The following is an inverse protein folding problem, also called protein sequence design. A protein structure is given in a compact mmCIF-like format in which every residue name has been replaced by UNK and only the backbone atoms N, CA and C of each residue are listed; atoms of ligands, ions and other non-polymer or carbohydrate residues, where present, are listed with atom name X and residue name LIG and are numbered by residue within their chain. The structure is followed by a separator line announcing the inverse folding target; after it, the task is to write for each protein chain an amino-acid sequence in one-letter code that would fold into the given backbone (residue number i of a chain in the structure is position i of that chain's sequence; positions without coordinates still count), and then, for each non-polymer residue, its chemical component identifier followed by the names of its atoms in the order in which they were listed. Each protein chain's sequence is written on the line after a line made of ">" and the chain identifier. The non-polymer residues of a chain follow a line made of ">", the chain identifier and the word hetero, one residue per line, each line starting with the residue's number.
data_IF_663144235330
#
_entry.id   IF_663144235330
#
_cell.length_a   1.000
_cell.length_b   1.000
_cell.length_c   1.000
_cell.angle_alpha   90.00
_cell.angle_beta   90.00
_cell.angle_gamma   90.00
#
_symmetry.space_group_name_H-M   'P 1'
#
loop_
_entity.id
_entity.type
_entity.pdbx_description
1 polymer ?
#
# COMPACT_ATOMS: atom_id res chain seq x y z
N UNK A 1 -6.48 -28.08 17.40
CA UNK A 1 -6.23 -27.79 16.11
C UNK A 1 -5.31 -26.74 15.03
N UNK A 2 -4.20 -27.22 14.60
CA UNK A 2 -3.18 -26.21 14.41
C UNK A 2 -4.04 -24.64 13.71
N UNK A 3 -3.52 -24.12 13.72
CA UNK A 3 -4.31 -22.38 13.91
C UNK A 3 -4.39 -22.61 12.30
N UNK A 4 -5.59 -21.93 11.82
CA UNK A 4 -5.48 -21.71 10.02
C UNK A 4 -4.38 -20.70 9.51
N UNK A 5 -4.18 -21.30 8.62
CA UNK A 5 -2.97 -20.22 7.95
C UNK A 5 -3.66 -19.29 6.70
N UNK A 6 -2.89 -17.95 6.80
CA UNK A 6 -3.36 -17.00 5.71
C UNK A 6 -2.23 -16.61 4.64
N UNK A 7 -2.04 -17.10 3.66
CA UNK A 7 -1.51 -15.98 2.57
C UNK A 7 -1.33 -14.70 2.22
N UNK A 8 -0.72 -14.13 2.24
CA UNK A 8 -0.12 -12.75 2.29
C UNK A 8 0.53 -12.62 0.47
N UNK A 9 -0.59 -12.31 -0.32
CA UNK A 9 0.02 -12.46 -1.64
C UNK A 9 0.26 -10.96 -2.29
N UNK A 10 1.80 -10.41 -2.28
CA UNK A 10 2.43 -9.40 -2.43
C UNK A 10 2.31 -9.38 -4.27
N UNK A 11 2.05 -7.55 -4.59
CA UNK A 11 2.07 -7.71 -5.85
C UNK A 11 3.20 -5.81 -6.32
N UNK A 12 3.91 -6.68 -6.97
CA UNK A 12 5.61 -6.07 -6.16
C UNK A 12 5.99 -6.71 -5.26
N UNK A 13 6.36 -7.98 -5.91
CA UNK A 13 6.84 -8.92 -4.99
C UNK A 13 7.86 -8.65 -4.28
N UNK A 14 9.07 -8.31 -5.48
CA UNK A 14 10.59 -7.96 -5.45
C UNK A 14 10.90 -6.50 -5.34
N UNK A 15 9.59 -5.50 -4.70
CA UNK A 15 10.01 -4.76 -4.29
C UNK A 15 10.63 -4.05 -3.20
N UNK A 16 11.43 -3.39 -2.84
CA UNK A 16 11.83 -2.91 -1.65
C UNK A 16 11.12 -3.13 -0.99
N UNK A 17 9.62 -2.41 -0.35
CA UNK A 17 8.85 -3.02 0.45
C UNK A 17 8.54 -4.56 0.53
N UNK A 18 8.06 -4.93 -0.53
CA UNK A 18 8.05 -6.34 -0.12
C UNK A 18 9.19 -7.14 0.48
N UNK A 19 10.28 -7.18 -0.15
CA UNK A 19 11.57 -7.85 0.35
C UNK A 19 11.64 -7.52 2.11
N UNK A 20 11.43 -6.01 2.08
CA UNK A 20 11.94 -5.67 3.40
C UNK A 20 10.90 -6.26 4.50
N UNK A 21 9.28 -6.67 4.45
CA UNK A 21 8.27 -7.51 4.90
C UNK A 21 9.12 -8.72 4.50
N UNK A 22 9.38 -9.63 3.69
CA UNK A 22 9.90 -11.03 3.92
C UNK A 22 10.73 -10.78 5.05
N UNK A 23 12.01 -10.33 4.59
CA UNK A 23 12.71 -10.01 5.88
C UNK A 23 12.31 -9.94 7.31
N UNK A 24 11.68 -8.88 7.25
CA UNK A 24 10.84 -8.33 8.51
C UNK A 24 9.73 -9.59 9.32
N UNK A 25 9.23 -10.43 8.43
CA UNK A 25 8.77 -11.55 8.82
C UNK A 25 9.41 -12.95 9.30
N UNK A 26 10.70 -12.90 8.71
CA UNK A 26 11.41 -14.34 8.79
C UNK A 26 12.56 -14.04 10.18
N UNK A 27 12.83 -12.54 9.80
CA UNK A 27 13.28 -12.22 11.44
C UNK A 27 12.59 -12.28 12.50
N UNK A 28 11.17 -11.65 12.63
CA UNK A 28 10.51 -11.81 13.41
C UNK A 28 10.36 -13.98 14.11
N UNK A 29 9.47 -14.76 13.03
CA UNK A 29 9.60 -15.48 13.63
C UNK A 29 10.83 -16.45 14.35
N UNK A 30 11.82 -16.03 13.84
CA UNK A 30 12.99 -16.64 14.29
C UNK A 30 13.74 -15.64 15.72
N UNK A 31 12.63 -14.94 15.88
CA UNK A 31 13.53 -13.97 17.22
C UNK A 31 14.58 -13.66 16.80
N UNK A 32 15.21 -13.18 15.74
CA UNK A 32 15.96 -12.33 15.82
C UNK A 32 15.90 -10.83 15.83
N UNK A 33 14.99 -10.09 15.48
CA UNK A 33 14.43 -8.70 16.33
C UNK A 33 13.26 -8.81 16.84
N UNK A 34 13.11 -7.66 17.69
CA UNK A 34 11.50 -7.11 18.50
C UNK A 34 10.57 -6.73 17.27
N UNK A 35 8.89 -7.12 17.33
CA UNK A 35 8.53 -6.89 16.76
C UNK A 35 8.12 -5.19 17.03
N UNK A 36 9.20 -4.28 16.61
CA UNK A 36 9.02 -2.55 16.73
C UNK A 36 8.17 -2.08 15.47
N UNK A 37 7.58 -1.32 15.73
CA UNK A 37 6.68 -0.55 14.89
C UNK A 37 5.40 -1.51 13.89
N UNK A 38 5.33 -2.70 14.67
CA UNK A 38 4.23 -3.48 14.05
C UNK A 38 2.73 -3.21 15.32
N UNK A 39 1.94 -2.29 14.39
CA UNK A 39 0.90 -1.96 15.35
C UNK A 39 -0.13 -2.93 15.81
N UNK A 40 0.05 -3.81 15.16
CA UNK A 40 -0.95 -4.88 15.66
C UNK A 40 -0.51 -5.66 16.84
N UNK A 41 0.89 -5.40 17.20
CA UNK A 41 1.77 -5.38 18.64
C UNK A 41 1.61 -5.13 19.47
N UNK A 42 0.70 -3.79 19.59
CA UNK A 42 0.05 -2.95 20.98
C UNK A 42 -0.83 -3.75 21.33
N UNK A 43 -0.58 -3.38 22.80
CA UNK A 43 -1.77 -4.34 23.66
C UNK A 43 -2.99 -4.39 23.28
N UNK A 44 -3.80 -3.03 22.68
CA UNK A 44 -5.00 -3.06 22.37
C UNK A 44 -5.29 -4.12 21.55
N UNK A 45 -4.60 -4.64 20.60
CA UNK A 45 -4.91 -5.97 19.63
C UNK A 45 -4.59 -7.37 20.13
N UNK A 46 -4.20 -7.76 21.88
CA UNK A 46 -4.25 -8.59 22.20
C UNK A 46 -5.90 -9.46 22.46
N UNK A 47 -5.78 -10.26 21.86
CA UNK A 47 -7.53 -10.64 22.06
C UNK A 47 -7.91 -10.78 20.62
N UNK A 48 -7.67 -10.22 19.65
CA UNK A 48 -8.33 -9.64 18.25
C UNK A 48 -7.94 -11.27 17.83
N UNK A 49 -7.35 -11.92 17.68
CA UNK A 49 -7.43 -13.21 16.87
C UNK A 49 -6.56 -13.26 15.53
N UNK A 50 -5.82 -12.23 15.64
CA UNK A 50 -5.42 -11.96 14.14
C UNK A 50 -4.39 -13.08 14.23
N UNK A 51 -4.27 -13.19 12.61
CA UNK A 51 -3.22 -14.85 12.15
C UNK A 51 -1.85 -14.43 13.25
N UNK A 52 -1.22 -15.33 13.07
CA UNK A 52 0.00 -15.38 14.10
C UNK A 52 1.10 -15.44 13.17
N UNK A 53 2.17 -15.33 13.16
CA UNK A 53 3.38 -14.69 12.73
C UNK A 53 4.16 -16.07 11.75
N UNK A 54 4.36 -17.08 12.56
CA UNK A 54 3.98 -18.46 12.06
C UNK A 54 3.16 -18.50 10.78
N UNK A 55 2.01 -18.67 10.73
CA UNK A 55 0.78 -18.68 10.42
C UNK A 55 0.83 -17.92 8.63
N UNK A 56 1.22 -17.14 8.36
CA UNK A 56 1.41 -16.23 7.26
C UNK A 56 2.39 -16.04 5.82
N UNK A 57 1.66 -16.78 5.57
CA UNK A 57 2.63 -17.48 3.61
C UNK A 57 2.62 -16.40 2.86
N UNK A 58 3.92 -15.91 2.76
CA UNK A 58 4.15 -14.95 1.69
C UNK A 58 4.12 -15.79 0.25
N UNK A 59 3.64 -14.95 -0.51
CA UNK A 59 3.79 -14.96 -2.11
C UNK A 59 3.21 -13.96 -3.30
N UNK A 60 3.10 -13.95 -4.29
CA UNK A 60 2.92 -12.60 -4.90
C UNK A 60 3.71 -12.89 -6.27
N UNK A 61 3.37 -11.62 -7.20
CA UNK A 61 3.71 -11.53 -8.82
C UNK A 61 4.82 -10.21 -9.08
N UNK A 62 5.58 -10.33 -9.77
CA UNK A 62 6.56 -9.58 -10.28
C UNK A 62 6.54 -9.81 -11.51
N UNK A 63 7.51 -8.09 -12.26
CA UNK A 63 7.17 -8.25 -13.21
C UNK A 63 9.08 -8.46 -13.93
N UNK A 64 9.66 -8.48 -12.72
CA UNK A 64 11.17 -8.63 -12.69
C UNK A 64 11.11 -10.16 -12.27
N UNK A 65 12.98 -10.44 -13.14
CA UNK A 65 13.49 -12.29 -12.80
C UNK A 65 13.91 -12.37 -11.65
N UNK A 66 14.81 -10.72 -11.31
CA UNK A 66 15.96 -10.49 -10.41
C UNK A 66 15.23 -11.15 -9.08
N UNK A 67 15.54 -11.84 -8.00
CA UNK A 67 15.46 -12.89 -7.06
C UNK A 67 15.47 -11.72 -5.85
N UNK A 68 14.11 -11.63 -5.03
CA UNK A 68 14.25 -10.61 -3.64
C UNK A 68 15.51 -10.72 -2.85
N UNK A 69 16.27 -12.13 -3.01
CA UNK A 69 17.50 -12.04 -2.37
C UNK A 69 18.41 -10.46 -2.80
N UNK A 70 18.48 -10.09 -4.16
CA UNK A 70 19.49 -9.17 -4.50
C UNK A 70 18.78 -7.84 -4.63
N UNK A 71 17.54 -7.54 -4.17
CA UNK A 71 16.87 -6.53 -3.67
C UNK A 71 17.37 -6.35 -1.90
N UNK A 72 17.36 -7.61 -1.23
CA UNK A 72 17.55 -7.43 0.24
C UNK A 72 18.92 -7.11 0.22
N UNK A 73 19.58 -7.47 -0.96
CA UNK A 73 21.52 -6.95 -0.34
C UNK A 73 21.47 -5.52 -0.71
N UNK A 74 21.06 -5.08 -1.91
CA UNK A 74 21.01 -3.71 -2.50
C UNK A 74 20.35 -2.80 -0.72
N UNK A 75 19.31 -3.07 -0.30
CA UNK A 75 18.50 -2.61 0.35
C UNK A 75 19.77 -2.75 1.94
N UNK A 76 20.39 -3.66 2.61
CA UNK A 76 21.64 -3.73 3.36
C UNK A 76 22.88 -2.76 2.80
N UNK A 77 23.31 -2.55 1.71
CA UNK A 77 24.20 -1.76 1.46
C UNK A 77 23.91 -0.57 1.22
N UNK A 78 23.03 -0.18 1.27
CA UNK A 78 21.83 1.11 1.59
C UNK A 78 21.88 1.72 3.22
N UNK A 79 22.31 0.39 3.64
CA UNK A 79 21.92 0.57 5.19
C UNK A 79 20.36 0.37 5.96
N UNK A 80 19.76 0.24 5.04
CA UNK A 80 18.22 0.08 5.57
C UNK A 80 17.65 -0.93 6.02
N UNK A 81 18.96 -2.12 6.00
CA UNK A 81 18.36 -3.50 6.88
C UNK A 81 19.42 -4.14 7.08
N UNK A 82 19.57 -4.61 8.36
CA UNK A 82 21.03 -5.05 9.01
C UNK A 82 21.19 -6.21 7.71
N UNK A 83 22.67 -5.96 7.58
CA UNK A 83 23.29 -7.42 6.34
C UNK A 83 22.93 -8.49 7.51
N UNK A 84 23.21 -9.04 8.63
CA UNK A 84 23.14 -10.10 9.48
C UNK A 84 21.89 -10.66 8.97
N UNK A 85 20.74 -9.56 9.06
CA UNK A 85 19.20 -9.87 9.31
C UNK A 85 19.29 -10.89 7.95
N UNK A 86 19.73 -9.64 6.80
CA UNK A 86 19.59 -10.74 5.65
C UNK A 86 20.47 -11.84 5.27
N UNK A 87 21.62 -11.81 5.95
CA UNK A 87 22.28 -13.16 5.60
C UNK A 87 21.73 -14.34 6.45
N UNK A 88 21.09 -13.82 7.62
CA UNK A 88 20.04 -15.02 8.35
C UNK A 88 19.04 -15.22 7.70
N UNK A 89 18.62 -14.86 6.47
CA UNK A 89 16.97 -14.98 6.00
C UNK A 89 16.66 -15.15 4.64
N UNK A 90 18.46 -15.44 3.76
CA UNK A 90 18.19 -16.11 2.86
C UNK A 90 16.76 -17.15 2.54
N UNK A 91 17.32 -17.86 3.10
CA UNK A 91 16.43 -19.51 2.76
C UNK A 91 15.15 -19.23 2.85
N UNK A 92 14.65 -18.44 3.93
CA UNK A 92 13.45 -18.11 3.89
C UNK A 92 13.25 -16.92 2.56
N UNK A 93 14.09 -15.91 2.22
CA UNK A 93 13.65 -15.09 1.20
C UNK A 93 13.58 -16.21 -0.31
N UNK A 94 14.27 -17.67 -0.37
CA UNK A 94 14.37 -18.31 -1.49
C UNK A 94 13.09 -19.02 -1.50
N UNK A 95 12.47 -19.28 -0.62
CA UNK A 95 11.28 -20.09 -0.25
C UNK A 95 10.42 -18.86 -0.42
N UNK A 96 10.23 -17.74 -0.29
CA UNK A 96 9.41 -16.78 -1.02
C UNK A 96 9.44 -16.98 -2.67
N UNK A 97 10.49 -16.97 -2.94
CA UNK A 97 10.70 -16.43 -4.55
C UNK A 97 10.25 -17.22 -5.12
N UNK A 98 9.90 -18.88 -4.62
CA UNK A 98 9.73 -20.30 -5.18
C UNK A 98 8.11 -19.99 -5.52
N UNK A 99 7.46 -19.08 -4.61
CA UNK A 99 5.85 -18.48 -5.01
C UNK A 99 5.28 -17.52 -5.22
N UNK A 100 6.50 -16.49 -5.86
CA UNK A 100 6.33 -15.38 -6.81
C UNK A 100 5.94 -16.24 -8.45
N UNK A 101 5.10 -15.29 -8.93
CA UNK A 101 5.08 -15.59 -10.09
C UNK A 101 4.73 -14.71 -11.14
N UNK A 102 5.08 -14.58 -12.72
CA UNK A 102 5.24 -13.66 -13.33
C UNK A 102 3.83 -12.33 -13.56
N UNK A 103 3.75 -11.01 -13.54
CA UNK A 103 2.75 -9.80 -13.08
C UNK A 103 2.00 -9.94 -14.72
N UNK A 104 1.16 -8.91 -14.58
CA UNK A 104 0.39 -7.85 -15.79
C UNK A 104 1.07 -7.08 -15.57
N UNK A 105 0.88 -6.58 -17.16
CA UNK A 105 1.73 -5.32 -17.19
C UNK A 105 0.86 -4.36 -17.94
N UNK A 106 -0.58 -4.62 -18.16
CA UNK A 106 -1.70 -4.25 -18.71
C UNK A 106 -1.98 -2.67 -18.19
N UNK A 107 -1.76 -1.79 -19.43
CA UNK A 107 -1.67 -0.25 -19.13
C UNK A 107 -0.64 0.41 -17.88
N UNK A 108 0.30 -0.54 -17.70
CA UNK A 108 1.01 0.15 -16.75
C UNK A 108 1.69 1.38 -16.92
N UNK A 109 1.96 1.61 -18.17
CA UNK A 109 2.80 2.85 -18.89
C UNK A 109 4.08 2.60 -18.80
N UNK A 110 4.79 3.39 -19.86
CA UNK A 110 6.05 2.74 -20.38
C UNK A 110 7.42 2.75 -19.64
N UNK A 111 6.76 3.74 -18.10
CA UNK A 111 8.36 3.32 -17.65
C UNK A 111 8.06 2.29 -16.57
N UNK A 112 7.11 2.04 -16.24
CA UNK A 112 6.82 0.40 -15.59
C UNK A 112 7.10 -0.48 -17.08
N UNK A 113 6.42 -0.67 -17.82
CA UNK A 113 6.94 -1.30 -18.40
C UNK A 113 8.37 -1.50 -18.95
N UNK A 114 9.11 -0.55 -19.13
CA UNK A 114 10.97 -0.88 -19.64
C UNK A 114 11.26 -1.74 -18.24
N UNK A 115 10.52 -1.57 -16.91
CA UNK A 115 11.51 -2.01 -15.93
C UNK A 115 11.10 -3.24 -16.13
N UNK A 116 10.10 -4.06 -17.09
CA UNK A 116 10.14 -5.56 -16.93
C UNK A 116 10.99 -6.35 -17.66
N UNK A 117 10.95 -7.48 -17.30
CA UNK A 117 12.03 -8.70 -17.77
C UNK A 117 11.23 -9.21 -19.03
N UNK A 118 12.14 -9.34 -20.72
CA UNK A 118 11.45 -9.82 -21.36
C UNK A 118 10.87 -11.14 -21.29
N UNK A 119 9.27 -11.63 -20.99
CA UNK A 119 8.55 -12.99 -21.69
C UNK A 119 8.22 -13.02 -19.93
N UNK A 120 8.81 -12.31 -18.95
CA UNK A 120 8.26 -12.71 -17.46
C UNK A 120 6.99 -11.51 -17.46
N UNK A 121 6.13 -11.93 -18.00
CA UNK A 121 4.47 -11.55 -17.24
C UNK A 121 3.61 -11.97 -18.23
N UNK A 122 2.44 -12.13 -17.89
CA UNK A 122 0.81 -12.70 -18.02
C UNK A 122 0.89 -12.35 -19.46
N UNK A 123 0.98 -12.85 -20.64
CA UNK A 123 0.04 -12.95 -21.72
C UNK A 123 -0.80 -13.42 -22.07
N UNK A 124 -2.14 -12.74 -21.69
CA UNK A 124 -3.39 -13.73 -22.42
C UNK A 124 -3.92 -12.43 -23.78
N UNK A 125 -4.80 -13.20 -24.07
CA UNK A 125 -5.80 -12.24 -25.37
C UNK A 125 -6.64 -11.19 -24.83
N UNK A 126 -6.69 -11.02 -23.48
CA UNK A 126 -8.23 -9.96 -23.58
C UNK A 126 -7.47 -9.90 -21.75
N UNK A 127 -7.95 -9.01 -20.88
CA UNK A 127 -7.59 -8.53 -19.42
C UNK A 127 -8.61 -9.55 -18.64
N UNK A 128 -9.49 -9.79 -19.02
CA UNK A 128 -10.33 -11.18 -18.64
C UNK A 128 -9.29 -12.03 -18.54
N UNK A 129 -8.35 -12.71 -19.34
CA UNK A 129 -7.95 -13.69 -19.62
C UNK A 129 -6.70 -13.46 -18.43
N UNK A 130 -5.75 -12.08 -18.71
CA UNK A 130 -4.94 -11.89 -17.64
C UNK A 130 -5.25 -12.10 -16.11
N UNK A 131 -6.58 -11.57 -15.99
CA UNK A 131 -7.22 -12.05 -14.71
C UNK A 131 -8.11 -13.74 -13.89
N UNK A 132 -7.92 -14.10 -15.07
CA UNK A 132 -8.07 -15.37 -14.73
C UNK A 132 -6.69 -15.82 -14.83
N UNK A 133 -5.57 -15.80 -15.23
CA UNK A 133 -4.71 -16.16 -14.78
C UNK A 133 -4.08 -16.30 -13.25
N UNK A 134 -4.66 -14.56 -13.15
CA UNK A 134 -4.31 -14.35 -11.66
C UNK A 134 -4.98 -15.08 -10.46
N UNK A 135 -6.36 -15.62 -11.03
CA UNK A 135 -7.43 -16.23 -10.09
C UNK A 135 -6.80 -17.47 -10.04
N UNK A 136 -5.94 -17.80 -11.20
CA UNK A 136 -5.38 -19.65 -11.09
C UNK A 136 -4.21 -19.62 -9.98
N UNK A 137 -3.40 -18.33 -10.14
CA UNK A 137 -1.91 -18.16 -9.31
C UNK A 137 -2.95 -18.33 -8.17
N UNK A 138 -3.47 -17.60 -7.54
CA UNK A 138 -4.13 -17.45 -5.90
C UNK A 138 -4.99 -18.65 -5.77
N UNK A 139 -5.50 -19.42 -6.83
CA UNK A 139 -6.18 -20.44 -6.06
C UNK A 139 -4.93 -21.32 -5.71
N UNK A 140 -3.83 -21.68 -6.87
CA UNK A 140 -3.13 -22.71 -6.84
C UNK A 140 -2.35 -22.69 -5.52
N UNK A 141 -2.01 -21.34 -5.18
CA UNK A 141 -0.90 -20.82 -3.85
C UNK A 141 -2.24 -21.66 -2.29
N UNK A 142 -3.09 -21.08 -2.33
CA UNK A 142 -4.40 -21.54 -1.51
C UNK A 142 -4.23 -22.73 -1.17
N UNK A 143 -4.06 -23.78 -2.34
CA UNK A 143 -4.25 -25.19 -2.13
C UNK A 143 -2.99 -25.66 -1.98
N UNK A 144 -1.87 -25.08 -2.55
CA UNK A 144 -0.27 -26.07 -1.70
C UNK A 144 -0.62 -25.74 -0.46
N UNK A 145 -0.65 -24.55 -0.04
CA UNK A 145 -0.49 -24.38 1.46
C UNK A 145 -1.71 -24.20 2.47
N UNK A 146 -2.60 -25.08 1.93
CA UNK A 146 -3.87 -24.91 2.61
C UNK A 146 -4.21 -24.12 3.24
N UNK A 147 -4.25 -22.57 2.93
CA UNK A 147 -4.38 -21.42 3.42
C UNK A 147 -5.99 -21.75 3.63
N UNK A 148 -6.40 -21.12 4.55
CA UNK A 148 -7.80 -20.34 4.56
C UNK A 148 -8.40 -19.37 3.74
N UNK A 149 -7.38 -18.00 3.52
CA UNK A 149 -7.94 -16.93 2.73
C UNK A 149 -6.22 -16.63 2.18
N UNK A 150 -6.31 -16.03 1.46
CA UNK A 150 -5.57 -15.25 0.98
C UNK A 150 -5.66 -13.77 0.61
N UNK A 151 -4.66 -12.77 1.33
CA UNK A 151 -4.71 -11.40 1.36
C UNK A 151 -4.09 -10.77 0.08
N UNK A 152 -4.50 -10.01 -1.04
CA UNK A 152 -3.94 -9.57 -2.44
C UNK A 152 -3.49 -7.90 -1.82
N UNK A 153 -2.18 -7.69 -1.75
CA UNK A 153 -1.75 -6.60 -1.63
C UNK A 153 -1.05 -6.32 -2.57
N UNK A 154 -1.22 -5.05 -2.90
CA UNK A 154 -0.57 -4.14 -3.76
C UNK A 154 0.62 -3.20 -3.46
N UNK A 155 2.01 -3.51 -3.89
CA UNK A 155 2.82 -2.79 -3.03
C UNK A 155 3.70 -2.41 -4.34
N UNK A 156 3.54 -2.34 -5.19
CA UNK A 156 4.23 -2.37 -6.93
C UNK A 156 4.22 -0.84 -7.34
N UNK A 157 4.84 -0.46 -8.46
CA UNK A 157 5.10 0.60 -8.89
C UNK A 157 4.19 1.59 -9.02
N UNK A 158 3.68 2.63 -9.01
CA UNK A 158 2.40 3.76 -9.00
C UNK A 158 2.49 3.97 -10.13
N UNK A 159 1.59 3.65 -10.54
CA UNK A 159 0.90 3.87 -12.37
C UNK A 159 0.65 5.44 -12.10
N UNK A 160 0.47 5.46 -13.27
CA UNK A 160 -0.56 6.64 -14.20
C UNK A 160 -1.67 6.84 -13.86
N UNK A 161 -2.11 7.75 -13.88
CA UNK A 161 -3.47 8.57 -13.36
C UNK A 161 -4.65 7.87 -14.31
N UNK A 162 -5.34 7.21 -13.73
CA UNK A 162 -6.40 6.55 -14.64
C UNK A 162 -7.78 7.36 -14.85
N UNK A 163 -8.40 8.31 -16.13
CA UNK A 163 -9.22 8.84 -15.78
C UNK A 163 -10.97 8.31 -15.40
N UNK A 164 -11.15 8.21 -13.82
CA UNK A 164 -12.19 7.52 -13.35
C UNK A 164 -13.33 7.52 -13.91
N UNK A 165 -13.86 8.81 -14.72
CA UNK A 165 -14.92 9.52 -15.03
C UNK A 165 -15.11 8.87 -16.46
N UNK A 166 -14.04 7.86 -17.24
CA UNK A 166 -14.65 7.30 -18.11
C UNK A 166 -14.54 5.96 -18.22
N UNK A 167 -14.44 5.22 -16.93
CA UNK A 167 -14.85 4.05 -15.98
C UNK A 167 -16.15 3.88 -15.76
N UNK A 168 -17.00 2.28 -16.33
CA UNK A 168 -18.36 2.39 -15.93
C UNK A 168 -17.97 2.42 -14.59
N UNK A 169 -19.74 2.72 -14.36
CA UNK A 169 -19.80 2.62 -12.51
C UNK A 169 -20.41 1.30 -11.89
N UNK A 170 -20.76 0.67 -13.00
CA UNK A 170 -21.68 -0.89 -13.02
C UNK A 170 -20.68 -1.24 -12.98
N UNK A 171 -20.80 -2.55 -12.08
CA UNK A 171 -19.85 -3.86 -12.46
C UNK A 171 -20.33 -4.72 -13.58
N UNK A 172 -21.43 -4.83 -13.92
CA UNK A 172 -21.58 -5.63 -15.11
C UNK A 172 -20.95 -5.03 -16.44
N UNK A 173 -21.41 -3.67 -16.30
CA UNK A 173 -20.73 -2.63 -17.69
C UNK A 173 -19.14 -3.04 -17.70
N UNK A 174 -18.89 -2.62 -16.42
CA UNK A 174 -16.96 -2.80 -16.18
C UNK A 174 -16.39 -3.87 -17.17
N UNK A 175 -17.25 -5.26 -16.34
CA UNK A 175 -17.10 -6.58 -16.71
C UNK A 175 -16.93 -7.09 -18.26
N UNK A 176 -18.24 -6.29 -19.25
CA UNK A 176 -18.04 -6.47 -20.39
C UNK A 176 -17.15 -5.63 -21.33
N UNK A 177 -16.37 -4.63 -20.34
CA UNK A 177 -15.00 -4.06 -21.22
C UNK A 177 -13.93 -5.11 -21.01
N UNK A 178 -13.77 -5.95 -20.04
CA UNK A 178 -12.57 -6.90 -20.02
C UNK A 178 -12.23 -7.97 -21.19
N UNK A 179 -13.11 -8.07 -21.72
CA UNK A 179 -12.95 -9.13 -23.08
C UNK A 179 -11.92 -8.37 -24.37
N UNK A 180 -12.02 -6.92 -23.96
CA UNK A 180 -11.37 -6.24 -24.85
C UNK A 180 -9.53 -5.51 -24.35
N UNK A 181 -8.71 -5.62 -24.97
CA UNK A 181 -7.64 -4.80 -24.69
C UNK A 181 -8.25 -3.12 -24.95
N UNK A 182 -8.85 -2.88 -26.12
CA UNK A 182 -8.50 -1.85 -26.36
C UNK A 182 -10.06 -0.96 -25.98
N UNK A 183 -10.74 -1.46 -24.88
CA UNK A 183 -11.82 -1.31 -24.69
C UNK A 183 -11.70 -1.03 -23.26
N UNK A 184 -11.39 -2.06 -22.56
CA UNK A 184 -10.81 -1.98 -21.23
C UNK A 184 -9.71 -0.81 -21.12
N UNK A 185 -10.10 0.09 -19.91
CA UNK A 185 -9.49 1.47 -19.49
C UNK A 185 -8.55 1.28 -18.45
N UNK A 186 -8.74 -0.03 -18.08
CA UNK A 186 -8.18 -0.14 -16.19
C UNK A 186 -6.98 -0.43 -16.64
N UNK A 187 -6.01 -0.30 -15.35
CA UNK A 187 -4.36 -0.40 -15.62
C UNK A 187 -4.68 -2.08 -14.49
N UNK A 188 -3.08 -2.66 -14.75
CA UNK A 188 -2.80 -3.64 -14.15
C UNK A 188 -3.44 -3.67 -12.52
N UNK A 189 -3.30 -2.99 -11.83
CA UNK A 189 -3.86 -2.25 -10.56
C UNK A 189 -4.87 -3.09 -10.00
N UNK A 190 -6.08 -2.34 -10.87
CA UNK A 190 -7.56 -2.88 -10.96
C UNK A 190 -7.89 -4.19 -11.87
N UNK A 191 -7.01 -4.92 -11.95
CA UNK A 191 -6.82 -6.20 -12.63
C UNK A 191 -6.77 -7.23 -11.55
N UNK A 192 -5.87 -6.81 -10.83
CA UNK A 192 -5.79 -7.22 -9.61
C UNK A 192 -6.80 -7.55 -8.29
N UNK A 193 -7.13 -6.41 -8.42
CA UNK A 193 -7.93 -5.73 -7.53
C UNK A 193 -9.88 -6.71 -7.73
N UNK A 194 -9.97 -6.83 -9.38
CA UNK A 194 -10.79 -7.78 -10.27
C UNK A 194 -10.52 -8.87 -9.72
N UNK A 195 -9.42 -9.49 -9.55
CA UNK A 195 -8.76 -11.36 -9.42
C UNK A 195 -9.17 -11.30 -7.76
N UNK A 196 -8.84 -10.55 -7.10
CA UNK A 196 -9.38 -11.04 -5.48
C UNK A 196 -10.66 -10.46 -4.70
N UNK A 197 -11.48 -9.80 -5.66
CA UNK A 197 -12.46 -9.37 -4.84
C UNK A 197 -13.99 -10.63 -5.57
N UNK A 198 -13.56 -11.14 -6.77
CA UNK A 198 -14.15 -12.07 -7.38
C UNK A 198 -14.08 -13.51 -6.46
N UNK A 199 -13.03 -13.90 -6.10
CA UNK A 199 -12.56 -14.84 -5.55
C UNK A 199 -12.90 -14.92 -3.75
N UNK A 200 -13.33 -13.74 -3.84
CA UNK A 200 -14.20 -13.23 -2.03
C UNK A 200 -13.03 -12.90 -1.23
N UNK A 201 -11.26 -12.37 -1.79
CA UNK A 201 -10.30 -12.62 -0.94
C UNK A 201 -10.11 -11.04 -0.51
N UNK A 202 -9.65 -11.16 0.84
CA UNK A 202 -9.38 -9.87 0.93
C UNK A 202 -8.16 -8.82 -0.30
N UNK A 203 -8.32 -7.36 -0.72
CA UNK A 203 -7.75 -7.07 -1.50
C UNK A 203 -7.04 -5.23 -0.61
N UNK A 204 -6.03 -4.94 -0.25
CA UNK A 204 -5.86 -3.57 -0.24
C UNK A 204 -4.67 -3.13 -1.27
N UNK A 205 -5.07 -1.72 -1.23
CA UNK A 205 -3.77 -0.94 -2.34
C UNK A 205 -3.21 -0.24 -1.64
N UNK A 206 -2.10 -0.48 -1.37
CA UNK A 206 -0.81 0.04 -0.45
C UNK A 206 -0.31 1.72 -1.51
N UNK A 207 -0.71 1.48 -2.57
CA UNK A 207 -0.15 3.00 -3.64
C UNK A 207 -1.15 3.43 -3.95
N UNK A 208 -0.79 5.04 -4.56
CA UNK A 208 -1.73 5.43 -5.26
C UNK A 208 -2.03 5.14 -6.50
N UNK A 209 -2.09 3.95 -7.10
CA UNK A 209 -2.53 3.69 -7.97
C UNK A 209 -4.17 3.56 -7.99
N UNK A 210 -5.05 3.02 -8.99
CA UNK A 210 -6.53 3.25 -9.17
C UNK A 210 -6.83 1.62 -8.09
N UNK A 211 -6.50 0.64 -7.94
CA UNK A 211 -7.16 -0.43 -7.80
C UNK A 211 -8.05 -0.61 -7.49
N UNK A 212 -9.06 -1.06 -6.45
CA UNK A 212 -10.09 -0.92 -6.17
C UNK A 212 -11.47 0.47 -6.37
N UNK A 213 -10.51 1.52 -5.98
CA UNK A 213 -11.07 2.63 -5.90
C UNK A 213 -12.16 3.69 -7.13
N UNK A 214 -13.21 1.94 -7.32
CA UNK A 214 -14.52 3.06 -8.58
C UNK A 214 -15.49 2.32 -7.91
N UNK A 215 -16.21 2.95 -8.47
CA UNK A 215 -17.83 2.41 -8.11
C UNK A 215 -18.29 0.87 -8.74
N UNK A 216 -17.75 0.66 -9.24
CA UNK A 216 -17.69 -0.80 -10.02
C UNK A 216 -17.37 -2.07 -9.27
N UNK A 217 -16.52 -0.97 -8.61
CA UNK A 217 -15.64 -2.33 -8.11
C UNK A 217 -15.74 -2.68 -6.15
N UNK A 218 -16.31 -1.19 -5.98
CA UNK A 218 -17.07 -1.23 -4.60
C UNK A 218 -18.51 -1.91 -5.01
N UNK A 219 -19.27 -1.74 -5.60
CA UNK A 219 -19.99 -2.78 -6.26
C UNK A 219 -20.10 -4.44 -6.59
N UNK A 220 -18.87 -4.55 -7.08
CA UNK A 220 -18.58 -5.91 -7.30
C UNK A 220 -17.88 -6.63 -5.64
N UNK A 221 -17.09 -6.01 -4.87
CA UNK A 221 -16.90 -6.49 -3.75
C UNK A 221 -17.72 -6.87 -2.38
N UNK A 222 -19.04 -5.68 -2.71
CA UNK A 222 -20.51 -5.70 -2.20
C UNK A 222 -21.01 -7.19 -2.45
N UNK A 223 -21.08 -7.43 -3.52
CA UNK A 223 -21.79 -8.39 -4.17
C UNK A 223 -20.74 -10.05 -3.86
N UNK A 224 -19.96 -10.24 -3.63
CA UNK A 224 -18.76 -10.99 -3.70
C UNK A 224 -18.53 -11.02 -2.00
N UNK A 225 -19.30 -10.23 -1.20
CA UNK A 225 -18.81 -10.47 0.44
C UNK A 225 -17.67 -10.23 0.20
N UNK A 226 -16.64 -9.66 -0.73
CA UNK A 226 -14.96 -9.20 -0.34
C UNK A 226 -14.69 -7.97 0.23
N UNK A 227 -13.63 -7.76 1.20
CA UNK A 227 -13.39 -6.77 2.04
C UNK A 227 -11.84 -5.96 1.30
N UNK A 228 -12.28 -5.14 0.84
CA UNK A 228 -11.08 -4.01 0.66
C UNK A 228 -10.51 -2.52 1.57
N UNK A 229 -9.67 -1.89 1.02
CA UNK A 229 -9.43 -1.24 1.61
C UNK A 229 -7.94 -0.51 0.62
N UNK A 230 -7.82 1.02 0.90
CA UNK A 230 -6.69 1.82 0.44
C UNK A 230 -6.80 2.97 0.53
N UNK A 231 -6.23 3.97 -0.15
CA UNK A 231 -5.09 3.80 -0.97
C UNK A 231 -4.06 4.39 -0.74
N UNK A 232 -2.38 4.37 -1.07
CA UNK A 232 -1.38 5.05 -0.72
C UNK A 232 -0.78 4.60 0.38
N UNK A 233 0.05 3.81 0.83
CA UNK A 233 0.08 3.68 2.33
C UNK A 233 0.98 5.22 2.78
N UNK A 234 0.27 5.94 4.32
CA UNK A 234 1.07 6.28 5.21
C UNK A 234 2.35 6.29 6.27
N UNK A 235 3.13 7.02 5.98
CA UNK A 235 4.54 5.97 6.42
C UNK A 235 6.04 7.20 6.84
N UNK A 236 5.58 8.63 6.38
CA UNK A 236 6.90 9.70 7.19
C UNK A 236 5.70 10.71 6.84
N UNK A 237 6.50 11.93 5.65
CA UNK A 237 5.81 13.00 5.59
C UNK A 237 3.95 13.53 5.89
N UNK A 238 3.61 12.72 4.94
CA UNK A 238 2.13 12.85 5.05
C UNK A 238 1.81 12.29 6.32
N UNK A 239 2.35 11.51 6.96
CA UNK A 239 2.05 11.32 8.87
C UNK A 239 1.77 12.09 9.34
N UNK A 240 2.93 12.70 9.29
CA UNK A 240 3.33 14.54 9.84
C UNK A 240 2.36 14.99 9.60
N UNK A 241 1.63 15.55 8.07
CA UNK A 241 1.27 16.33 7.99
C UNK A 241 -0.64 16.27 8.77
N UNK A 242 -0.81 14.55 8.72
CA UNK A 242 -2.00 14.24 9.65
C UNK A 242 -2.29 14.33 11.05
N UNK A 243 -1.05 14.44 11.47
CA UNK A 243 -1.00 14.43 13.08
C UNK A 243 -0.85 16.05 13.45
N UNK A 244 -0.08 17.07 12.79
CA UNK A 244 0.18 18.33 12.82
C UNK A 244 -1.41 19.50 12.74
N UNK A 245 -1.58 18.94 11.21
CA UNK A 245 -2.77 19.93 10.77
C UNK A 245 -3.85 19.81 11.64
N UNK A 246 -4.14 19.30 12.20
CA UNK A 246 -5.25 19.38 13.47
C UNK A 246 -5.31 20.06 14.31
N UNK A 247 -3.60 20.32 14.69
CA UNK A 247 -3.00 21.39 15.91
C UNK A 247 -3.00 22.65 15.45
N UNK A 248 -3.22 23.08 14.20
CA UNK A 248 -3.29 24.26 14.01
C UNK A 248 -4.73 24.60 13.53
N UNK A 249 -5.40 24.04 13.31
CA UNK A 249 -6.85 24.04 13.30
C UNK A 249 -7.58 24.21 15.06
N UNK A 250 -7.71 23.03 15.69
CA UNK A 250 -7.53 23.19 17.11
C UNK A 250 -7.29 23.98 18.26
N UNK A 251 -6.32 24.57 17.46
CA UNK A 251 -5.72 25.95 18.34
C UNK A 251 -5.88 27.45 17.45
N UNK A 252 -6.98 27.45 16.85
CA UNK A 252 -7.42 28.71 15.90
C UNK A 252 -6.14 29.39 15.20
N UNK A 253 -5.15 28.85 14.76
CA UNK A 253 -3.81 28.76 14.12
C UNK A 253 -4.68 29.30 12.53
N UNK A 254 -4.53 30.07 11.76
CA UNK A 254 -4.09 30.30 10.54
C UNK A 254 -2.96 29.93 9.54
N UNK A 255 -3.17 28.44 9.17
CA UNK A 255 -2.01 28.14 8.05
C UNK A 255 -2.14 29.07 6.66
N UNK A 256 -0.85 29.80 6.44
CA UNK A 256 -1.28 30.48 5.27
C UNK A 256 -0.51 29.57 4.24
N UNK A 257 0.28 28.84 4.44
CA UNK A 257 1.26 27.82 3.61
C UNK A 257 2.10 27.19 4.18
N UNK A 258 1.76 25.70 3.51
CA UNK A 258 2.61 24.70 3.84
C UNK A 258 3.66 24.55 2.43
N UNK A 259 4.58 24.14 2.48
CA UNK A 259 5.86 23.57 1.70
C UNK A 259 6.54 22.69 1.94
N UNK A 260 6.77 21.79 1.21
CA UNK A 260 7.21 20.14 1.30
C UNK A 260 7.90 19.92 0.05
N UNK A 261 9.46 19.19 0.88
CA UNK A 261 10.16 19.29 -0.17
C UNK A 261 10.57 17.88 -0.07
N UNK A 262 10.75 16.61 -0.90
CA UNK A 262 11.49 15.43 -0.66
C UNK A 262 12.05 15.39 -1.82
N UNK A 263 13.16 14.18 -1.21
CA UNK A 263 14.28 13.69 -1.71
C UNK A 263 14.36 12.04 -1.59
N UNK A 264 14.34 11.14 -2.59
CA UNK A 264 14.95 10.01 -2.26
C UNK A 264 15.42 9.18 -3.88
N UNK A 265 16.07 8.37 -3.26
CA UNK A 265 17.07 7.49 -4.80
C UNK A 265 16.52 6.20 -5.04
N UNK A 266 15.56 5.11 -4.60
CA UNK A 266 14.94 4.06 -4.80
C UNK A 266 14.20 4.11 -5.84
N UNK A 267 13.57 3.13 -6.13
CA UNK A 267 13.02 2.07 -7.41
C UNK A 267 11.39 3.27 -7.80
N UNK A 268 11.10 3.33 -6.25
CA UNK A 268 9.62 4.17 -6.97
C UNK A 268 10.32 5.72 -6.63
N UNK A 269 11.57 6.32 -6.19
CA UNK A 269 12.01 7.92 -6.66
C UNK A 269 12.25 7.94 -8.54
N UNK A 270 12.80 6.99 -8.99
CA UNK A 270 12.96 6.75 -10.62
C UNK A 270 11.74 6.73 -11.39
N UNK A 271 10.71 5.97 -10.75
CA UNK A 271 9.34 5.55 -11.51
C UNK A 271 8.45 7.56 -11.56
N UNK A 272 8.69 8.17 -10.46
CA UNK A 272 8.41 9.26 -9.53
C UNK A 272 8.86 10.75 -10.48
N UNK A 273 10.68 10.18 -11.04
CA UNK A 273 11.03 11.24 -11.52
C UNK A 273 9.67 11.44 -12.75
N UNK A 274 8.94 10.52 -13.35
CA UNK A 274 8.33 10.55 -14.35
C UNK A 274 7.51 11.46 -14.17
N UNK A 275 6.93 12.83 -14.63
CA UNK A 275 5.85 13.80 -14.60
C UNK A 275 4.65 12.98 -14.57
N UNK A 276 4.29 12.23 -15.45
CA UNK A 276 3.22 11.39 -15.63
C UNK A 276 2.27 10.55 -14.29
N UNK A 277 3.73 9.78 -13.97
CA UNK A 277 3.29 8.78 -12.96
C UNK A 277 3.51 10.15 -11.27
N UNK A 278 4.33 11.12 -10.98
CA UNK A 278 4.26 12.05 -10.22
C UNK A 278 2.97 13.11 -9.71
N UNK A 279 2.18 13.01 -11.41
CA UNK A 279 0.77 13.79 -11.22
C UNK A 279 -0.18 13.07 -10.27
N UNK A 280 -0.21 11.80 -9.56
CA UNK A 280 -0.92 11.44 -8.92
C UNK A 280 -0.52 11.20 -7.16
N UNK A 281 0.74 10.92 -7.25
CA UNK A 281 1.32 11.73 -5.58
C UNK A 281 1.23 13.14 -5.34
N UNK A 282 1.53 14.13 -6.20
CA UNK A 282 1.29 15.35 -5.68
C UNK A 282 0.24 15.73 -5.68
N UNK A 283 -1.00 15.54 -6.65
CA UNK A 283 -2.72 15.60 -6.15
C UNK A 283 -3.29 14.90 -4.99
N UNK A 284 -2.51 13.96 -4.63
CA UNK A 284 -3.37 13.39 -3.27
C UNK A 284 -2.46 14.33 -2.06
N UNK A 285 -1.46 14.94 -2.21
CA UNK A 285 -0.44 15.08 -0.83
C UNK A 285 -1.22 17.05 -0.36
N UNK A 286 -2.01 17.64 -1.80
CA UNK A 286 -2.53 18.88 -1.60
C UNK A 286 -3.74 19.03 -0.85
N UNK A 287 -4.45 18.09 -1.50
CA UNK A 287 -5.85 17.77 -0.88
C UNK A 287 -5.86 17.39 0.58
N UNK A 288 -5.36 16.51 1.37
CA UNK A 288 -5.85 16.38 2.78
C UNK A 288 -5.11 17.63 3.90
N UNK A 289 -4.56 18.75 3.55
CA UNK A 289 -4.77 19.98 4.34
C UNK A 289 -6.18 20.59 4.33
N UNK A 290 -6.51 20.31 3.05
CA UNK A 290 -7.82 20.89 2.81
C UNK A 290 -8.78 20.65 3.82
N UNK A 291 -8.75 19.51 3.72
CA UNK A 291 -10.16 18.60 4.41
C UNK A 291 -9.74 18.99 5.83
N UNK A 292 -8.53 18.61 6.17
CA UNK A 292 -8.20 19.50 8.14
C UNK A 292 -8.84 20.15 8.87
N UNK A 293 -8.14 21.33 7.49
CA UNK A 293 -8.20 22.95 8.04
C UNK A 293 -9.44 23.37 8.19
N UNK A 294 -10.14 22.98 6.73
CA UNK A 294 -11.51 23.32 6.35
C UNK A 294 -11.71 24.22 5.25
N UNK A 295 -10.29 25.02 5.04
CA UNK A 295 -10.30 25.90 4.04
C UNK A 295 -8.43 25.00 3.39
N UNK A 296 -8.42 26.04 1.94
CA UNK A 296 -7.18 25.59 1.31
C UNK A 296 -5.76 26.69 1.74
N UNK A 297 -4.91 25.83 2.48
CA UNK A 297 -3.63 27.08 2.64
C UNK A 297 -3.08 26.79 1.10
N UNK A 298 -1.49 27.80 1.16
CA UNK A 298 -1.08 27.90 -0.24
C UNK A 298 -0.45 27.01 0.49
N UNK A 299 -0.10 25.63 -1.12
CA UNK A 299 0.75 24.97 -0.75
C UNK A 299 1.70 24.56 -1.87
N UNK A 300 2.97 23.74 -1.86
CA UNK A 300 3.70 23.67 -2.56
C UNK A 300 4.16 22.18 -2.61
N UNK A 301 4.69 21.60 -3.03
CA UNK A 301 4.76 19.90 -2.95
C UNK A 301 5.74 19.55 -4.07
N UNK A 302 7.05 19.18 -3.93
CA UNK A 302 8.46 18.84 -5.00
C UNK A 302 8.70 17.44 -4.45
N UNK A 303 8.96 16.29 -5.27
CA UNK A 303 10.03 15.07 -5.46
C UNK A 303 10.70 14.99 -5.89
N UNK A 304 11.86 15.16 -5.73
CA UNK A 304 13.33 14.77 -6.43
C UNK A 304 14.19 13.59 -6.33
N UNK A 305 14.22 13.05 -7.81
CA UNK A 305 14.98 11.93 -7.54
C UNK A 305 16.95 12.03 -7.22
N UNK A 306 17.53 11.25 -6.40
CA UNK A 306 18.90 11.82 -5.71
C UNK A 306 19.15 10.24 -5.84
N UNK A 307 20.15 10.05 -6.68
CA UNK A 307 20.28 8.49 -7.05
C UNK A 307 20.98 8.08 -5.65
N UNK A 308 22.18 8.87 -4.98
CA UNK A 308 22.85 8.59 -3.55
C UNK A 308 22.15 8.08 -2.23
N UNK A 309 20.76 8.58 -1.67
CA UNK A 309 19.95 8.20 -1.29
C UNK A 309 19.84 6.96 -0.81
N UNK A 310 19.64 6.06 -2.27
CA UNK A 310 18.59 4.78 -1.75
C UNK A 310 17.43 5.21 -1.10
N UNK A 311 16.85 4.06 -0.48
CA UNK A 311 15.43 4.22 0.22
C UNK A 311 15.59 4.81 1.41
N UNK A 312 16.54 6.34 1.75
CA UNK A 312 16.50 6.90 2.61
C UNK A 312 16.07 8.33 1.88
N UNK A 313 14.78 8.65 2.24
CA UNK A 313 13.78 9.86 2.27
C UNK A 313 13.89 10.67 3.38
N UNK A 314 14.18 11.75 2.83
CA UNK A 314 14.24 13.17 3.61
C UNK A 314 13.53 13.84 2.95
N UNK A 315 12.48 14.83 3.66
CA UNK A 315 11.25 15.80 3.60
C UNK A 315 11.65 17.00 4.25
N UNK A 316 11.86 17.94 3.61
CA UNK A 316 11.56 19.06 4.62
C UNK A 316 10.28 19.54 4.26
N UNK A 317 9.84 20.03 5.88
CA UNK A 317 8.18 21.09 5.56
C UNK A 317 8.40 22.62 6.30
N UNK A 318 8.31 23.17 5.75
CA UNK A 318 7.89 24.87 6.20
C UNK A 318 6.43 25.80 6.07
N UNK A 319 5.67 25.48 7.68
CA UNK A 319 4.54 25.85 7.71
C UNK A 319 4.72 27.00 8.13
N UNK A 320 4.28 28.12 7.25
CA UNK A 320 3.98 29.56 7.54
C UNK A 320 2.30 29.96 8.43
N UNK A 321 2.52 30.24 9.72
CA UNK A 321 1.39 30.31 9.96
C UNK A 321 0.88 31.74 10.91
N UNK A 322 -0.54 32.11 11.14
CA UNK A 322 -0.46 33.38 11.97
C UNK A 322 -1.48 32.73 12.70
N UNK A 323 -1.02 33.77 14.15
CA UNK A 323 -1.59 33.50 15.57
C UNK A 323 -2.19 34.77 15.99
N UNK A 324 -2.18 35.02 17.69
CA UNK A 324 -3.04 36.05 18.12
C UNK A 324 -2.23 37.42 17.15
N UNK A 325 -3.67 38.61 17.44
CA UNK A 325 -2.97 39.53 17.00
C UNK A 325 -2.66 39.34 15.77
N UNK A 326 -2.79 38.83 14.67
CA UNK A 326 -2.50 38.79 13.56
C UNK A 326 -0.97 38.36 13.13
N UNK A 327 -0.21 37.93 14.39
CA UNK A 327 1.31 37.55 14.48
C UNK A 327 1.35 36.37 13.17
N UNK A 328 2.58 36.50 12.39
CA UNK A 328 3.09 35.39 11.46
C UNK A 328 3.85 34.84 12.32
N UNK A 329 3.77 33.33 12.25
CA UNK A 329 5.17 32.42 12.75
C UNK A 329 5.47 31.81 12.36
N UNK A 330 6.51 30.24 12.47
CA UNK A 330 6.88 29.24 11.50
C UNK A 330 7.19 28.30 11.99
N UNK A 331 6.85 27.26 11.76
CA UNK A 331 7.52 25.55 12.58
C UNK A 331 8.13 25.16 11.15
N UNK A 332 9.66 24.76 11.20
CA UNK A 332 10.25 23.99 10.37
C UNK A 332 10.67 22.73 10.80
N UNK A 333 10.40 21.63 10.14
CA UNK A 333 10.64 20.14 10.11
C UNK A 333 10.92 19.34 9.51
N UNK A 334 12.29 18.43 9.43
CA UNK A 334 12.93 17.74 8.65
C UNK A 334 12.31 16.54 9.25
N UNK A 335 11.98 15.03 8.54
CA UNK A 335 11.58 14.09 8.36
C UNK A 335 13.09 13.14 7.41
N UNK A 336 14.08 12.37 8.39
CA UNK A 336 14.43 11.39 7.41
C UNK A 336 13.87 10.12 8.13
N UNK A 337 13.61 9.28 7.02
CA UNK A 337 13.52 7.58 7.38
C UNK A 337 13.32 6.93 6.10
N UNK A 338 13.68 5.90 6.40
CA UNK A 338 13.74 4.84 5.32
C UNK A 338 12.53 4.29 5.21
N UNK A 339 11.74 4.23 3.75
CA UNK A 339 10.52 3.86 3.07
C UNK A 339 10.33 2.78 3.30
N UNK A 340 11.17 1.76 2.85
CA UNK A 340 10.61 0.25 2.78
C UNK A 340 10.98 0.28 4.38
N UNK A 341 11.27 0.42 5.42
CA UNK A 341 11.07 0.27 6.85
C UNK A 341 10.13 0.44 7.63
N UNK A 342 9.76 1.66 7.11
CA UNK A 342 8.46 2.27 7.28
C UNK A 342 7.41 1.76 7.20
N UNK A 343 7.46 1.08 5.90
CA UNK A 343 6.36 0.67 4.68
C UNK A 343 5.87 -0.71 5.07
N UNK A 344 7.22 -1.79 5.54
CA UNK A 344 7.05 -2.92 5.50
C UNK A 344 6.28 -3.43 6.96
N UNK A 345 6.47 -3.03 8.50
CA UNK A 345 5.63 -3.41 8.89
C UNK A 345 4.19 -2.85 8.93
N UNK A 346 3.20 -2.02 8.00
CA UNK A 346 2.28 -1.87 7.96
C UNK A 346 2.00 -3.03 7.14
N UNK A 347 2.95 -3.16 5.69
CA UNK A 347 1.85 -4.30 5.16
C UNK A 347 2.03 -5.59 5.87
N UNK A 348 2.51 -6.04 6.68
CA UNK A 348 2.27 -7.18 7.36
C UNK A 348 1.42 -7.26 8.68
N UNK A 349 0.79 -5.56 8.86
CA UNK A 349 -0.53 -5.21 10.10
C UNK A 349 -1.31 -5.37 9.28
N UNK A 350 -1.80 -4.99 8.08
CA UNK A 350 -2.96 -5.19 7.09
C UNK A 350 -3.37 -5.88 6.73
N UNK A 351 -2.24 -7.15 6.24
CA UNK A 351 -2.50 -8.35 6.19
C UNK A 351 -2.79 -8.93 7.38
N UNK A 352 -2.53 -9.02 8.33
CA UNK A 352 -3.21 -8.96 9.61
C UNK A 352 -4.03 -8.82 9.71
N UNK A 353 -5.20 -7.47 9.83
CA UNK A 353 -6.38 -6.82 10.35
C UNK A 353 -7.36 -7.15 9.14
N UNK A 354 -6.80 -7.20 7.20
CA UNK A 354 -7.78 -7.60 6.71
C UNK A 354 -8.05 -8.87 6.52
N UNK A 355 -7.28 -9.80 6.82
CA UNK A 355 -7.38 -11.56 6.97
C UNK A 355 -8.69 -11.80 8.10
N UNK A 356 -8.52 -10.75 9.14
CA UNK A 356 -9.16 -10.70 10.30
C UNK A 356 -11.06 -10.06 10.43
N UNK A 357 -10.90 -9.42 9.97
CA UNK A 357 -12.32 -8.64 9.04
C UNK A 357 -12.52 -9.23 8.35
N UNK A 358 -12.49 -10.05 6.94
CA UNK A 358 -12.98 -11.36 6.36
C UNK A 358 -13.38 -12.17 7.39
N UNK A 359 -12.51 -13.18 8.45
CA UNK A 359 -13.46 -14.09 9.18
C UNK A 359 -14.44 -13.58 9.63
N UNK A 360 -14.37 -12.25 10.02
CA UNK A 360 -15.70 -11.69 10.83
C UNK A 360 -16.94 -11.43 9.92
N UNK A 361 -16.87 -11.76 8.52
CA UNK A 361 -17.68 -11.81 7.83
C UNK A 361 -17.96 -10.35 7.25
N UNK A 362 -17.22 -9.59 8.05
CA UNK A 362 -17.28 -7.93 7.09
C UNK A 362 -16.96 -8.12 5.79
N UNK A 363 -17.15 -6.81 5.12
CA UNK A 363 -17.66 -6.83 3.50
C UNK A 363 -17.80 -5.21 2.71
N UNK A 364 -16.95 -4.44 1.98
CA UNK A 364 -16.96 -3.58 1.20
C UNK A 364 -15.45 -2.90 1.93
N UNK A 365 -15.55 -1.81 2.18
CA UNK A 365 -14.37 -1.18 2.40
C UNK A 365 -13.79 -1.21 3.77
N UNK A 366 -12.81 -1.47 4.32
CA UNK A 366 -12.53 -1.44 5.80
C UNK A 366 -11.96 0.00 6.07
N UNK A 367 -13.15 0.80 6.32
CA UNK A 367 -12.99 1.94 7.07
C UNK A 367 -11.50 2.21 8.67
N UNK A 368 -12.04 1.18 9.58
CA UNK A 368 -11.26 1.41 9.86
C UNK A 368 -9.43 1.35 10.28
N UNK A 369 -8.93 0.80 9.05
CA UNK A 369 -7.68 0.76 8.42
C UNK A 369 -7.28 1.95 7.69
N UNK A 370 -8.29 3.31 8.05
CA UNK A 370 -7.99 4.05 7.34
C UNK A 370 -6.52 5.60 7.41
N UNK A 371 -6.17 4.79 8.87
CA UNK A 371 -5.02 5.55 9.51
C UNK A 371 -3.76 4.86 8.79
N UNK A 372 -3.91 4.11 8.26
CA UNK A 372 -2.63 3.28 7.35
C UNK A 372 -2.24 4.66 6.14
N UNK A 373 -3.37 4.79 5.33
CA UNK A 373 -3.73 5.78 4.39
C UNK A 373 -3.90 7.21 3.90
N UNK A 374 -3.15 7.30 3.03
CA UNK A 374 -2.87 8.85 2.79
C UNK A 374 -4.35 9.42 2.28
N UNK A 375 -5.24 8.57 1.05
CA UNK A 375 -6.54 8.77 0.60
C UNK A 375 -7.18 7.53 1.01
N UNK A 376 -7.76 7.50 2.11
CA UNK A 376 -8.36 6.10 2.66
C UNK A 376 -10.03 6.22 2.22
N UNK A 377 -9.97 5.22 1.33
CA UNK A 377 -11.37 4.64 0.60
C UNK A 377 -12.59 5.09 1.96
N UNK A 378 -13.78 5.53 1.21
CA UNK A 378 -14.80 5.84 2.33
C UNK A 378 -14.95 7.05 3.02
N UNK A 379 -14.20 8.01 3.12
CA UNK A 379 -14.36 9.04 3.07
C UNK A 379 -14.28 9.31 4.73
N UNK A 380 -13.02 8.41 5.50
CA UNK A 380 -12.95 8.86 7.00
C UNK A 380 -12.02 10.55 6.90
N UNK A 381 -12.40 11.46 8.00
CA UNK A 381 -11.73 12.59 7.95
C UNK A 381 -9.63 12.34 8.02
N UNK A 382 -9.51 13.02 7.44
CA UNK A 382 -7.76 12.94 7.16
C UNK A 382 -6.67 13.34 8.33
N UNK A 383 -7.61 13.75 9.35
CA UNK A 383 -7.20 13.41 10.68
C UNK A 383 -6.62 12.09 11.51
N UNK A 384 -5.00 11.83 11.59
CA UNK A 384 -4.50 10.97 12.21
C UNK A 384 -5.68 9.85 13.68
N UNK A 385 -5.75 10.99 14.48
CA UNK A 385 -6.36 10.68 15.87
C UNK A 385 -7.37 9.91 15.33
N UNK A 386 -8.64 10.94 14.45
CA UNK A 386 -9.66 10.36 14.58
C UNK A 386 -9.67 9.00 13.69
N UNK A 387 -8.94 8.62 12.44
CA UNK A 387 -8.99 7.46 12.13
C UNK A 387 -8.28 6.73 12.93
N UNK A 388 -7.29 6.81 13.36
CA UNK A 388 -7.31 5.53 14.55
C UNK A 388 -8.37 5.47 15.55
N UNK A 389 -8.59 6.53 15.85
CA UNK A 389 -9.79 5.80 17.12
C UNK A 389 -11.12 4.60 16.60
N UNK A 390 -10.94 4.80 15.12
CA UNK A 390 -11.89 3.80 14.49
C UNK A 390 -11.28 2.44 13.93
N UNK A 391 -9.96 2.28 14.13
CA UNK A 391 -9.29 1.12 14.76
C UNK A 391 -9.27 1.08 15.94
N UNK A 392 -8.98 1.43 17.03
CA UNK A 392 -9.45 1.28 18.19
C UNK A 392 -10.66 0.49 18.11
N UNK A 393 -11.87 1.57 17.94
CA UNK A 393 -13.30 0.94 18.35
C UNK A 393 -13.71 -0.55 17.74
N UNK A 394 -12.79 -1.14 16.47
CA UNK A 394 -12.70 -1.86 15.69
C UNK A 394 -11.66 -2.86 16.68
N UNK A 395 -10.94 -2.84 17.41
CA UNK A 395 -9.96 -3.67 18.01
C UNK A 395 -10.75 -4.08 19.57
N UNK A 396 -11.45 -3.12 19.92
CA UNK A 396 -12.80 -3.20 21.19
C UNK A 396 -13.39 -4.29 20.45
N UNK A 397 -14.17 -4.58 19.67
CA UNK A 397 -14.93 -5.60 18.97
C UNK A 397 -16.44 -4.38 18.79
N UNK A 398 -16.35 -2.91 18.49
CA UNK A 398 -17.23 -2.69 17.94
C UNK A 398 -17.69 -2.89 16.46
N UNK A 399 -19.15 -3.04 16.22
CA UNK A 399 -19.47 -2.97 15.24
C UNK A 399 -19.63 -2.27 14.36
N UNK A 400 -18.89 -1.64 13.32
CA UNK A 400 -18.27 -0.91 12.55
C UNK A 400 -19.25 -0.25 11.64
#
# INVERSE_FOLDING_TARGET
>A
MPSPKTGLWLIGARGGVATTAAVGLAAVRRGLTRPTALVTELPMFAGCGLTGWPDLVLGGHDIRQAPAAETAEALAASNAIDRDLVDATLPDLDRYDGEVRPGVLHRSGSTIEGLADEGFSIAADSPRGQIEQVKRDLRDFQARHKLERVVVMLVASTEPATPTELLPERWREFDATLENHSTCLARASTLYAIAALELAQPFINFTPSLGSDCPALRELATERGAVHMGRDGKTGETLLKSVLAPMFARRNLEVMSWVGHNIFGNMDGQVLDDPVNKAAKVRSKDHLLGEILGYDPQTLVSIEYIRSLGDWKTAWDHVHFRGFLGTPMTLQLTWQGCDSALAAPLVLDLARLAARSAERGESGELTHLASFFKSPQGGPTADFVKQYDLLESWAAGASL
#
